data_IF_809383504417
#
_entry.id   IF_809383504417
#
_cell.length_a   1.000
_cell.length_b   1.000
_cell.length_c   1.000
_cell.angle_alpha   90.00
_cell.angle_beta   90.00
_cell.angle_gamma   90.00
#
_symmetry.space_group_name_H-M   'P 1'
#
loop_
_entity.id
_entity.type
_entity.pdbx_description
1 polymer ?
#
# COMPACT_ATOMS: atom_id res chain seq x y z
N UNK A 1 -11.48 5.32 13.24
CA UNK A 1 -11.15 3.52 12.90
C UNK A 1 -10.51 4.35 11.45
N UNK A 2 -9.07 4.52 11.60
CA UNK A 2 -8.51 5.39 10.64
C UNK A 2 -7.07 5.17 10.54
N UNK A 3 -6.71 4.01 10.16
CA UNK A 3 -5.67 3.80 9.16
C UNK A 3 -5.85 3.36 7.29
N UNK A 4 -6.85 3.11 7.46
CA UNK A 4 -7.34 2.47 5.83
C UNK A 4 -7.27 3.27 4.76
N UNK A 5 -7.54 4.72 5.18
CA UNK A 5 -7.61 5.43 4.33
C UNK A 5 -6.25 6.35 3.70
N UNK A 6 -5.32 6.71 4.32
CA UNK A 6 -4.10 7.38 4.45
C UNK A 6 -3.19 6.12 3.22
N UNK A 7 -3.46 4.56 3.50
CA UNK A 7 -3.75 3.68 2.45
C UNK A 7 -3.78 4.22 0.82
N UNK A 8 -4.87 3.77 1.06
CA UNK A 8 -6.28 4.17 -0.01
C UNK A 8 -5.36 5.27 -0.75
N UNK A 9 -5.13 7.02 -0.27
CA UNK A 9 -4.90 7.89 -1.00
C UNK A 9 -3.37 7.93 -0.99
N UNK A 10 -2.38 7.50 -0.61
CA UNK A 10 -1.18 7.30 -1.29
C UNK A 10 -0.69 6.62 -2.25
N UNK A 11 -1.65 5.10 -1.86
CA UNK A 11 -1.61 4.31 -3.57
C UNK A 11 -2.45 5.25 -4.56
N UNK A 12 -3.19 5.97 -4.58
CA UNK A 12 -4.16 6.64 -5.43
C UNK A 12 -3.09 7.76 -6.10
N UNK A 13 -2.07 8.37 -5.40
CA UNK A 13 -1.42 9.27 -5.85
C UNK A 13 0.43 8.34 -6.56
N UNK A 14 0.40 6.85 -6.90
CA UNK A 14 1.17 6.32 -7.08
C UNK A 14 2.41 6.01 -6.07
N UNK A 15 2.44 6.17 -4.96
CA UNK A 15 2.98 6.41 -3.48
C UNK A 15 3.12 4.32 -2.76
N UNK A 16 3.60 3.87 -3.29
CA UNK A 16 3.85 2.46 -2.49
C UNK A 16 3.69 2.51 -1.17
N UNK A 17 3.61 2.03 -0.06
CA UNK A 17 3.50 2.03 1.19
C UNK A 17 3.75 1.07 1.69
N UNK A 18 4.76 1.70 3.27
CA UNK A 18 5.39 0.01 3.72
C UNK A 18 4.05 0.42 5.20
N UNK A 19 3.65 -1.12 5.37
CA UNK A 19 2.52 -1.08 6.58
C UNK A 19 2.63 -2.80 7.41
N UNK A 20 1.88 -2.83 8.64
CA UNK A 20 1.96 -3.55 9.64
C UNK A 20 1.44 -5.41 9.48
N UNK A 21 1.13 -5.16 8.27
CA UNK A 21 -0.01 -6.32 7.61
C UNK A 21 -1.05 -6.65 8.63
N UNK A 22 -1.15 -5.93 9.47
CA UNK A 22 -2.51 -5.78 10.15
C UNK A 22 -3.85 -4.46 9.75
N UNK A 23 -3.54 -4.26 8.54
CA UNK A 23 -4.68 -3.35 8.07
C UNK A 23 -5.60 -4.61 7.34
N UNK A 24 -6.95 -3.90 6.70
CA UNK A 24 -8.10 -5.29 5.69
C UNK A 24 -7.37 -4.98 4.88
N UNK A 25 -5.94 -4.03 4.10
CA UNK A 25 -5.35 -4.73 2.82
C UNK A 25 -4.55 -5.62 2.75
N UNK A 26 -5.36 -6.84 2.25
CA UNK A 26 -4.22 -7.88 1.96
C UNK A 26 -4.07 -7.73 0.74
N UNK A 27 -3.07 -8.42 0.35
CA UNK A 27 -2.64 -8.50 -1.05
C UNK A 27 -1.83 -7.24 -1.76
N UNK A 28 -2.00 -6.23 -1.09
CA UNK A 28 -0.70 -5.22 -1.81
C UNK A 28 0.58 -5.40 -2.28
N UNK A 29 0.99 -6.77 -1.53
CA UNK A 29 2.40 -6.64 -1.95
C UNK A 29 2.27 -7.60 -3.51
N UNK A 30 1.30 -8.54 -3.76
CA UNK A 30 0.95 -9.15 -4.83
C UNK A 30 1.16 -8.90 -5.94
N UNK A 31 1.07 -7.28 -6.15
CA UNK A 31 0.42 -5.82 -7.11
C UNK A 31 1.76 -5.10 -7.21
N UNK A 32 2.96 -5.62 -6.39
CA UNK A 32 4.27 -4.46 -6.43
C UNK A 32 3.68 -3.18 -5.72
N UNK A 33 2.44 -3.07 -4.78
CA UNK A 33 1.91 -2.15 -4.28
C UNK A 33 2.34 -1.71 -3.05
N UNK A 34 2.80 -2.45 -2.14
CA UNK A 34 3.52 -2.15 -0.87
C UNK A 34 4.50 -3.06 0.06
N UNK A 35 4.85 -3.27 1.07
CA UNK A 35 5.45 -3.75 1.63
C UNK A 35 4.81 -4.67 2.93
N UNK A 36 4.72 -5.52 3.54
CA UNK A 36 4.35 -5.82 4.57
C UNK A 36 5.28 -6.25 5.87
N UNK A 37 5.50 -5.57 6.56
CA UNK A 37 6.32 -5.75 7.72
C UNK A 37 6.25 -5.98 8.77
N UNK A 38 5.77 -7.23 9.74
CA UNK A 38 5.76 -7.23 11.16
C UNK A 38 6.53 -5.77 12.10
N UNK A 39 5.38 -5.19 13.11
CA UNK A 39 5.89 -4.80 13.73
C UNK A 39 6.90 -4.91 14.79
N UNK A 40 7.56 -6.17 14.98
CA UNK A 40 8.71 -6.96 15.56
C UNK A 40 9.38 -6.81 15.33
N UNK A 41 10.00 -6.66 13.79
CA UNK A 41 10.99 -6.96 12.93
C UNK A 41 11.84 -5.66 12.76
N UNK A 42 11.97 -4.93 13.53
CA UNK A 42 12.78 -3.66 13.04
C UNK A 42 14.02 -3.53 12.11
N UNK A 43 14.92 -4.82 12.55
CA UNK A 43 15.49 -4.78 10.93
C UNK A 43 15.52 -4.94 9.46
N UNK A 44 14.13 -5.68 10.00
CA UNK A 44 13.32 -6.01 8.23
C UNK A 44 13.36 -4.26 7.62
N UNK A 45 12.48 -3.33 8.46
CA UNK A 45 12.32 -1.96 7.83
C UNK A 45 13.37 -1.05 7.63
N UNK A 46 14.79 -1.93 8.51
CA UNK A 46 16.61 -0.87 8.16
C UNK A 46 16.51 -1.54 6.42
N UNK A 47 16.80 -2.66 6.49
CA UNK A 47 17.00 -3.61 5.19
C UNK A 47 15.95 -3.15 4.09
N UNK A 48 14.57 -3.17 4.08
CA UNK A 48 13.93 -2.67 3.44
C UNK A 48 14.48 -1.12 2.84
N UNK A 49 13.97 -0.21 4.05
CA UNK A 49 14.75 1.38 3.48
C UNK A 49 16.21 1.31 3.07
N UNK A 50 17.07 0.55 2.84
CA UNK A 50 18.54 0.35 2.49
C UNK A 50 18.28 0.22 0.74
N UNK A 51 17.38 -0.71 0.45
CA UNK A 51 16.86 -1.58 -0.75
C UNK A 51 16.42 -0.54 -1.52
N UNK A 52 15.56 0.70 -0.52
CA UNK A 52 14.42 1.11 -1.32
C UNK A 52 15.35 2.93 -1.91
N UNK A 53 16.50 3.09 -1.19
CA UNK A 53 17.45 4.28 -1.67
C UNK A 53 18.28 3.63 -3.03
N UNK A 54 18.80 2.16 -2.83
CA UNK A 54 18.73 1.96 -4.20
C UNK A 54 18.34 1.16 -5.51
N UNK A 55 17.07 1.26 -5.28
CA UNK A 55 16.05 1.04 -6.04
C UNK A 55 16.57 1.87 -7.47
N UNK A 56 16.58 1.09 -8.82
CA UNK A 56 16.61 1.87 -9.65
C UNK A 56 15.56 2.34 -10.55
N UNK A 57 15.51 3.52 -11.51
CA UNK A 57 14.32 4.12 -12.10
C UNK A 57 13.19 2.82 -12.61
N UNK A 58 13.51 2.11 -12.91
CA UNK A 58 12.86 0.58 -13.89
C UNK A 58 12.03 0.02 -12.41
N UNK A 59 12.82 -0.53 -11.51
CA UNK A 59 12.05 -0.52 -10.54
C UNK A 59 11.24 -0.14 -9.58
N UNK A 60 11.34 1.74 -9.54
CA UNK A 60 10.40 2.91 -9.00
C UNK A 60 9.68 2.24 -10.29
N UNK A 61 9.52 2.75 -11.16
CA UNK A 61 8.23 2.61 -12.36
C UNK A 61 7.26 1.57 -12.00
N UNK A 62 7.90 0.60 -11.63
CA UNK A 62 7.17 -1.08 -11.60
C UNK A 62 6.15 -0.60 -10.60
N UNK A 63 6.85 -0.25 -9.21
CA UNK A 63 5.97 0.16 -7.96
C UNK A 63 4.93 1.02 -8.14
N UNK A 64 5.35 2.33 -9.01
CA UNK A 64 4.17 3.47 -9.41
C UNK A 64 3.23 2.59 -10.22
N UNK A 65 3.50 1.90 -11.35
CA UNK A 65 2.36 0.93 -11.93
C UNK A 65 1.16 -0.02 -11.06
N UNK A 66 2.52 -0.73 -10.26
CA UNK A 66 1.66 -1.51 -9.34
C UNK A 66 0.48 -1.04 -8.25
N UNK A 67 0.92 0.05 -7.80
CA UNK A 67 0.00 1.18 -7.05
C UNK A 67 -1.14 1.16 -7.90
N UNK A 68 -1.41 1.32 -8.91
CA UNK A 68 -2.52 2.02 -9.70
C UNK A 68 -3.11 0.17 -10.39
N UNK A 69 -2.31 -0.70 -10.45
CA UNK A 69 -3.14 -2.02 -10.51
C UNK A 69 -3.67 -2.19 -9.37
N UNK A 70 -3.51 -2.25 -8.43
CA UNK A 70 -4.23 -2.88 -6.80
C UNK A 70 -5.36 -1.54 -6.77
N UNK A 71 -5.38 -0.49 -7.16
CA UNK A 71 -6.60 0.08 -7.17
C UNK A 71 -7.61 0.18 -8.35
N UNK A 72 -6.91 -0.73 -9.55
CA UNK A 72 -8.06 -0.85 -10.51
C UNK A 72 -8.84 -2.39 -10.07
N UNK A 73 -7.51 -3.19 -9.08
CA UNK A 73 -8.39 -4.41 -8.68
C UNK A 73 -9.68 -3.80 -7.45
N UNK A 74 -9.19 -3.00 -6.60
CA UNK A 74 -10.24 -2.44 -5.72
C UNK A 74 -10.86 -1.83 -5.86
N UNK A 75 -11.67 -1.20 -7.21
CA UNK A 75 -12.52 -0.53 -7.67
C UNK A 75 -13.60 -1.42 -8.42
N UNK A 76 -13.14 -2.76 -8.41
CA UNK A 76 -13.86 -3.42 -8.91
C UNK A 76 -14.29 -4.61 -8.23
N UNK A 77 -13.49 -4.24 -7.48
CA UNK A 77 -14.26 -5.03 -5.72
C UNK A 77 -15.01 -4.12 -5.09
N UNK A 78 -16.29 -3.69 -5.70
CA UNK A 78 -17.27 -2.61 -5.42
C UNK A 78 -17.64 -2.45 -3.68
N UNK A 79 -17.04 -2.92 -2.85
CA UNK A 79 -17.73 -2.48 -1.30
C UNK A 79 -16.42 -1.91 -0.80
N UNK A 80 -15.33 -1.70 -1.04
CA UNK A 80 -14.05 -1.06 -0.17
C UNK A 80 -14.23 0.20 -0.40
N UNK A 81 -14.61 1.13 -1.71
CA UNK A 81 -15.08 2.58 -1.75
C UNK A 81 -15.63 3.56 -0.97
N UNK A 82 -17.01 2.79 -0.78
CA UNK A 82 -18.35 2.62 -0.22
C UNK A 82 -17.88 2.86 1.71
N UNK A 83 -17.09 1.84 2.06
CA UNK A 83 -16.63 1.78 3.25
C UNK A 83 -15.97 2.60 3.97
N UNK A 84 -14.88 2.98 2.70
CA UNK A 84 -14.02 3.89 3.07
C UNK A 84 -15.11 5.69 3.23
N UNK A 85 -15.40 5.91 1.95
CA UNK A 85 -16.39 7.10 2.14
C UNK A 85 -17.34 7.32 3.35
N UNK A 86 -18.16 6.48 3.61
CA UNK A 86 -18.62 6.15 5.10
C UNK A 86 -17.89 6.50 6.57
N UNK A 87 -16.64 6.31 6.61
CA UNK A 87 -15.82 6.53 7.40
C UNK A 87 -15.36 7.95 7.95
N UNK A 88 -15.65 9.00 7.34
CA UNK A 88 -15.50 10.25 7.25
C UNK A 88 -16.82 10.99 7.45
N UNK A 89 -18.45 10.19 7.56
CA UNK A 89 -19.21 11.15 7.89
C UNK A 89 -19.78 10.86 9.15
N UNK A 90 -19.13 10.56 10.14
CA UNK A 90 -19.57 10.35 11.25
C UNK A 90 -18.81 11.63 12.45
#
# INVERSE_FOLDING_TARGET
MNFGHVIFESLYFGTPVICSGTTAWDKLDEFNASWNIKLDKSQQYVTLIENLILLDDDSYCRYLKGCKVHLDFLKNEKDIIKNNLLLFEN
#
